data_IF_907300334668
#
_entry.id   IF_907300334668
#
_cell.length_a   1.000
_cell.length_b   1.000
_cell.length_c   1.000
_cell.angle_alpha   90.00
_cell.angle_beta   90.00
_cell.angle_gamma   90.00
#
_symmetry.space_group_name_H-M   'P 1'
#
loop_
_entity.id
_entity.type
_entity.pdbx_description
1 polymer ?
#
# COMPACT_ATOMS: atom_id res chain seq x y z
N UNK A 1 17.62 -5.40 2.68
CA UNK A 1 17.04 -7.03 2.59
C UNK A 1 18.45 -8.27 2.61
N UNK A 2 19.64 -7.84 3.35
CA UNK A 2 20.49 -8.72 2.92
C UNK A 2 21.38 -9.35 1.47
N UNK A 3 20.58 -8.05 0.85
CA UNK A 3 21.43 -8.00 -0.46
C UNK A 3 22.55 -7.41 -0.86
N UNK A 4 23.72 -8.16 -1.42
CA UNK A 4 25.16 -7.06 -1.00
C UNK A 4 24.93 -6.10 -1.78
N UNK A 5 25.60 -5.02 -1.26
CA UNK A 5 25.63 -4.03 -1.46
C UNK A 5 27.49 -3.21 -0.88
N UNK A 6 27.25 -1.55 -1.59
CA UNK A 6 28.68 -0.70 -1.86
C UNK A 6 29.20 -1.11 -0.12
N UNK A 7 27.97 -0.45 0.58
CA UNK A 7 28.40 -0.54 2.49
C UNK A 7 28.75 -1.43 2.96
N UNK A 8 29.56 -2.76 1.99
CA UNK A 8 29.60 -3.77 2.94
C UNK A 8 31.11 -3.97 2.47
N UNK A 9 31.72 -3.11 1.72
CA UNK A 9 32.88 -2.62 1.75
C UNK A 9 33.02 -0.50 1.38
N UNK A 10 32.42 -0.84 3.10
CA UNK A 10 32.78 0.94 3.13
C UNK A 10 32.26 1.72 2.32
N UNK A 11 31.75 1.08 1.35
CA UNK A 11 31.89 2.50 -0.05
C UNK A 11 29.76 3.12 0.36
N UNK A 12 29.84 4.02 -0.63
CA UNK A 12 28.51 4.99 -0.41
C UNK A 12 27.93 4.30 -1.89
N UNK A 13 26.13 4.77 -1.59
CA UNK A 13 25.28 4.07 -2.55
C UNK A 13 26.19 4.92 -4.23
N UNK A 14 26.34 6.44 -4.03
CA UNK A 14 26.86 6.94 -5.16
C UNK A 14 27.95 6.24 -5.50
N UNK A 15 28.98 5.90 -4.95
CA UNK A 15 30.22 5.05 -5.21
C UNK A 15 29.78 4.00 -6.07
N UNK A 16 28.60 2.96 -5.83
CA UNK A 16 28.33 1.81 -6.05
C UNK A 16 27.57 2.31 -7.35
N UNK A 17 26.88 2.85 -7.59
CA UNK A 17 25.69 3.31 -8.81
C UNK A 17 26.67 4.00 -9.82
N UNK A 18 27.79 4.94 -9.01
CA UNK A 18 28.31 5.71 -10.82
C UNK A 18 29.57 4.40 -11.13
N UNK A 19 29.92 3.36 -10.44
CA UNK A 19 30.86 2.32 -11.53
C UNK A 19 30.25 1.97 -12.64
N UNK A 20 28.95 1.31 -11.70
CA UNK A 20 28.34 0.53 -12.97
C UNK A 20 27.67 1.63 -13.69
N UNK A 21 27.30 2.59 -13.79
CA UNK A 21 26.96 3.91 -14.44
C UNK A 21 28.26 4.43 -15.89
N UNK A 22 29.61 3.74 -15.35
CA UNK A 22 30.35 4.65 -16.26
C UNK A 22 30.54 3.20 -16.99
N UNK A 23 30.95 2.25 -16.41
CA UNK A 23 30.96 0.55 -17.49
C UNK A 23 29.60 1.04 -18.68
N UNK A 24 28.50 1.74 -18.05
CA UNK A 24 27.35 1.28 -19.18
C UNK A 24 27.54 2.88 -20.00
N UNK A 25 28.08 3.70 -20.01
CA UNK A 25 28.07 4.68 -20.30
C UNK A 25 28.52 4.98 -21.90
N UNK A 26 29.37 4.23 -22.37
CA UNK A 26 29.61 4.11 -23.71
C UNK A 26 29.05 3.25 -24.40
N UNK A 27 28.08 2.92 -24.20
CA UNK A 27 26.54 2.28 -24.75
C UNK A 27 25.65 2.59 -24.48
N UNK A 28 25.18 4.28 -24.14
CA UNK A 28 24.27 5.47 -23.39
C UNK A 28 23.33 3.96 -22.88
N UNK A 29 23.46 3.53 -21.89
CA UNK A 29 23.20 2.43 -20.81
C UNK A 29 22.59 3.41 -19.66
N UNK A 30 21.97 3.34 -18.56
CA UNK A 30 20.99 4.18 -17.67
C UNK A 30 21.59 2.78 -16.67
N UNK A 31 21.23 3.56 -15.60
CA UNK A 31 21.71 2.64 -13.90
C UNK A 31 20.20 3.27 -13.63
N UNK A 32 19.32 2.21 -13.20
CA UNK A 32 18.57 2.39 -12.26
C UNK A 32 18.63 1.83 -10.54
N UNK A 33 18.44 3.12 -10.15
CA UNK A 33 19.37 2.21 -8.36
C UNK A 33 17.77 2.56 -7.40
N UNK A 34 17.74 1.19 -7.11
CA UNK A 34 16.55 1.57 -5.97
C UNK A 34 17.01 2.00 -4.62
N UNK A 35 16.55 3.21 -4.14
CA UNK A 35 16.17 3.73 -2.60
C UNK A 35 15.93 3.07 -2.11
N UNK A 36 15.09 1.70 -1.94
CA UNK A 36 14.76 0.68 -0.89
C UNK A 36 15.53 0.66 -0.17
N UNK A 37 16.53 1.58 1.23
CA UNK A 37 17.18 0.69 2.01
C UNK A 37 16.90 0.97 3.03
N UNK A 38 16.88 0.16 3.82
CA UNK A 38 16.98 0.38 5.41
C UNK A 38 17.53 -0.77 6.08
N UNK A 39 18.17 -0.37 6.73
CA UNK A 39 19.64 -1.10 8.17
C UNK A 39 18.48 -1.69 9.08
N UNK A 40 18.85 -2.71 9.60
CA UNK A 40 18.70 -3.66 10.86
C UNK A 40 18.99 -2.94 12.35
N UNK A 41 20.12 -2.18 11.94
CA UNK A 41 20.86 -1.62 12.98
C UNK A 41 20.76 -0.41 13.20
N UNK A 42 20.31 0.40 12.03
CA UNK A 42 19.63 1.51 12.76
C UNK A 42 18.26 1.45 13.37
N UNK A 43 18.64 2.77 14.92
CA UNK A 43 17.49 2.18 15.97
C UNK A 43 16.31 3.50 15.12
N UNK A 44 16.27 4.32 14.69
CA UNK A 44 15.40 5.42 14.02
C UNK A 44 14.37 4.89 13.23
N UNK A 45 13.46 5.50 13.03
CA UNK A 45 12.08 5.01 12.50
C UNK A 45 12.37 4.88 10.84
N UNK A 46 11.98 3.53 10.60
CA UNK A 46 12.59 2.45 9.25
C UNK A 46 11.91 3.71 7.86
N UNK A 47 10.80 4.22 8.23
CA UNK A 47 10.37 5.40 7.29
C UNK A 47 11.18 6.50 6.96
N UNK A 48 12.27 7.01 7.69
CA UNK A 48 13.20 7.78 7.64
C UNK A 48 14.13 7.81 7.02
N UNK A 49 14.85 6.20 7.17
CA UNK A 49 15.78 5.70 6.83
C UNK A 49 16.31 5.87 5.32
N UNK A 50 15.31 5.68 4.05
CA UNK A 50 15.97 5.86 3.11
C UNK A 50 15.86 7.74 2.42
N UNK A 51 15.39 8.75 2.93
CA UNK A 51 15.49 9.84 3.03
C UNK A 51 17.26 10.12 3.85
N UNK A 52 17.46 9.76 4.82
CA UNK A 52 18.51 10.02 5.79
C UNK A 52 20.27 9.76 4.74
N UNK A 53 19.35 8.02 4.17
CA UNK A 53 21.03 7.77 3.37
C UNK A 53 21.28 8.05 1.88
N UNK A 54 20.19 8.86 1.37
CA UNK A 54 20.07 9.40 -0.25
C UNK A 54 20.12 10.48 -0.12
N UNK A 55 19.90 11.92 1.09
CA UNK A 55 19.37 13.38 0.83
C UNK A 55 20.95 13.85 0.77
N UNK A 56 21.73 13.13 1.68
CA UNK A 56 23.56 13.59 1.93
C UNK A 56 23.90 13.18 0.39
N UNK A 57 23.69 12.73 -0.82
CA UNK A 57 24.37 12.14 -1.73
C UNK A 57 23.57 12.64 -3.17
N UNK A 58 22.29 13.65 -2.70
CA UNK A 58 21.78 14.67 -3.87
C UNK A 58 23.30 15.30 -4.33
N UNK A 59 23.37 15.43 -5.81
CA UNK A 59 24.16 15.58 -6.77
C UNK A 59 25.52 15.60 -6.65
N UNK A 60 25.79 13.72 -5.94
CA UNK A 60 27.02 13.42 -6.18
C UNK A 60 26.85 11.46 -7.60
N UNK A 61 25.71 11.57 -7.44
CA UNK A 61 25.43 10.80 -8.66
C UNK A 61 25.57 10.94 -10.10
N UNK A 62 26.23 10.17 -11.19
CA UNK A 62 26.35 10.73 -12.27
C UNK A 62 25.25 10.91 -13.27
N UNK A 63 25.16 11.41 -14.25
CA UNK A 63 24.17 11.95 -14.98
C UNK A 63 23.19 11.10 -15.94
N UNK A 64 23.93 9.45 -15.89
CA UNK A 64 22.99 8.21 -16.61
C UNK A 64 22.85 7.55 -15.35
N UNK A 65 22.50 7.97 -14.29
CA UNK A 65 22.34 7.21 -12.62
C UNK A 65 20.69 7.81 -11.96
N UNK A 66 20.09 6.77 -12.12
CA UNK A 66 18.20 7.32 -11.85
C UNK A 66 18.52 6.72 -10.41
N UNK A 67 17.64 7.48 -9.30
CA UNK A 67 17.53 7.06 -8.01
C UNK A 67 16.20 6.46 -8.58
N UNK A 68 15.56 5.21 -8.22
CA UNK A 68 13.87 4.41 -8.15
C UNK A 68 13.61 4.31 -6.94
N UNK A 69 12.88 5.45 -7.09
CA UNK A 69 11.94 5.70 -5.70
C UNK A 69 10.61 5.32 -5.19
N UNK A 70 10.05 4.26 -4.42
CA UNK A 70 8.74 3.83 -4.44
C UNK A 70 7.90 5.21 -3.31
N UNK A 71 6.68 5.16 -4.20
CA UNK A 71 5.90 5.65 -4.09
C UNK A 71 5.52 6.45 -2.44
N UNK A 72 5.61 5.61 -1.65
CA UNK A 72 5.77 5.58 -0.45
C UNK A 72 7.31 5.59 0.31
N UNK A 73 7.58 6.14 1.72
CA UNK A 73 8.40 5.73 2.72
C UNK A 73 8.99 4.57 3.02
N UNK A 74 7.62 3.36 2.89
CA UNK A 74 7.33 2.18 3.65
C UNK A 74 7.62 1.14 2.72
N UNK A 75 6.32 0.89 1.94
CA UNK A 75 6.37 -0.42 0.80
C UNK A 75 5.14 -1.04 0.78
N UNK A 76 4.92 -0.01 -0.22
CA UNK A 76 3.96 -0.30 -1.31
C UNK A 76 2.23 -0.09 -0.39
N UNK A 77 1.98 0.09 1.11
CA UNK A 77 1.02 0.32 1.66
C UNK A 77 -0.22 0.44 0.95
N UNK A 78 -1.65 -0.14 1.68
CA UNK A 78 -3.02 0.43 0.64
C UNK A 78 -2.79 2.03 0.68
N UNK A 79 -2.89 2.76 1.62
CA UNK A 79 -2.08 4.44 1.81
C UNK A 79 -0.69 4.71 2.27
N UNK A 80 -0.21 5.45 1.76
CA UNK A 80 1.03 5.90 2.64
C UNK A 80 1.26 7.29 1.93
N UNK A 81 2.01 8.53 2.88
CA UNK A 81 1.90 9.60 2.31
C UNK A 81 3.04 9.42 1.23
N UNK A 82 3.60 10.47 0.39
CA UNK A 82 4.38 10.07 -0.93
C UNK A 82 6.21 10.29 -0.37
N UNK A 83 6.51 9.51 -0.65
CA UNK A 83 8.31 9.73 -0.33
C UNK A 83 8.73 11.15 -0.07
N UNK A 84 9.37 11.45 0.82
CA UNK A 84 10.02 12.67 1.34
C UNK A 84 11.08 12.91 0.30
N UNK A 85 11.65 12.12 -0.23
CA UNK A 85 13.00 11.91 -1.47
C UNK A 85 12.45 12.84 -3.16
N UNK A 86 10.91 12.70 -3.15
CA UNK A 86 10.15 13.36 -4.12
C UNK A 86 9.77 14.99 -3.40
N UNK A 87 11.27 15.73 -4.14
CA UNK A 87 11.48 17.10 -3.38
C UNK A 87 12.61 17.57 -2.55
N UNK A 88 13.32 16.69 -2.04
CA UNK A 88 14.43 16.42 -1.29
C UNK A 88 16.02 16.32 -1.91
N UNK A 89 15.84 15.94 -3.38
CA UNK A 89 16.89 15.48 -4.46
C UNK A 89 16.89 16.12 -5.52
N UNK A 90 17.04 17.68 -5.55
CA UNK A 90 16.77 18.72 -7.01
C UNK A 90 18.01 18.28 -7.83
N UNK A 91 19.61 17.50 -7.64
CA UNK A 91 20.33 17.41 -8.48
C UNK A 91 20.56 16.25 -8.78
N UNK A 92 19.81 15.08 -8.62
CA UNK A 92 19.88 13.73 -8.99
C UNK A 92 18.26 13.62 -9.50
N UNK A 93 18.49 12.80 -10.56
CA UNK A 93 17.39 12.10 -11.83
C UNK A 93 16.73 11.18 -10.57
N UNK A 94 15.64 11.57 -10.20
CA UNK A 94 14.65 10.23 -10.08
C UNK A 94 13.39 9.44 -10.78
N UNK A 95 12.98 8.37 -10.51
CA UNK A 95 11.76 7.55 -10.92
C UNK A 95 11.46 7.47 -9.84
N UNK A 96 10.04 7.14 -10.30
CA UNK A 96 8.64 6.48 -9.06
C UNK A 96 8.45 5.13 -9.63
N UNK A 97 8.78 4.28 -8.57
CA UNK A 97 8.31 2.74 -8.11
C UNK A 97 6.94 2.93 -8.05
N UNK A 98 6.09 1.61 -8.51
CA UNK A 98 5.29 2.01 -7.74
C UNK A 98 4.54 0.00 -7.88
N UNK A 99 3.93 -0.69 -7.41
CA UNK A 99 3.33 -2.00 -6.84
C UNK A 99 2.15 -2.37 -8.05
N UNK A 100 2.31 -2.80 -9.40
CA UNK A 100 1.05 -3.43 -9.80
C UNK A 100 0.32 -4.63 -9.13
N UNK A 101 1.48 -5.45 -8.60
CA UNK A 101 0.98 -6.84 -8.12
C UNK A 101 0.39 -6.54 -6.61
N UNK A 102 -0.68 -7.09 -6.38
CA UNK A 102 -1.29 -6.56 -4.76
C UNK A 102 -0.50 -7.28 -3.79
N UNK A 103 0.63 -7.07 -3.80
CA UNK A 103 1.17 -7.92 -2.23
C UNK A 103 0.49 -7.74 -1.07
N UNK A 104 0.03 -6.50 -1.08
CA UNK A 104 -0.36 -5.20 0.24
C UNK A 104 -1.74 -5.21 0.08
N UNK A 105 -2.61 -5.97 -0.96
CA UNK A 105 -4.23 -5.66 -1.24
C UNK A 105 -5.00 -6.83 -1.91
N UNK A 106 -4.73 -7.59 -0.78
CA UNK A 106 -5.43 -8.91 -1.69
C UNK A 106 -5.41 -9.62 -2.79
N UNK A 107 -3.72 -9.65 -3.01
CA UNK A 107 -3.50 -10.72 -4.16
C UNK A 107 -4.44 -10.69 -5.71
N UNK A 108 -4.40 -11.41 -5.95
CA UNK A 108 -5.66 -11.77 -7.43
C UNK A 108 -6.82 -11.70 -7.07
N UNK A 109 -7.20 -11.98 -5.91
CA UNK A 109 -8.58 -12.30 -5.92
C UNK A 109 -9.99 -10.76 -5.34
N UNK A 110 -9.09 -9.53 -4.76
CA UNK A 110 -9.83 -8.46 -4.72
C UNK A 110 -9.89 -7.77 -5.39
N UNK A 111 -10.42 -6.87 -5.91
CA UNK A 111 -10.86 -5.99 -6.93
C UNK A 111 -10.62 -4.35 -6.13
N UNK A 112 -9.13 -4.36 -6.96
CA UNK A 112 -8.51 -2.80 -6.00
C UNK A 112 -8.13 -2.41 -7.29
N UNK A 113 -8.81 -1.24 -8.09
CA UNK A 113 -8.20 -0.30 -8.76
C UNK A 113 -7.43 1.08 -7.95
N UNK A 114 -5.69 0.44 -8.72
CA UNK A 114 -4.88 0.94 -8.19
C UNK A 114 -4.62 2.49 -8.70
N UNK A 115 -5.74 3.17 -10.47
CA UNK A 115 -5.25 4.29 -10.60
C UNK A 115 -5.49 5.40 -9.68
N UNK A 116 -6.41 5.51 -8.88
CA UNK A 116 -6.50 5.97 -8.20
C UNK A 116 -5.36 6.38 -6.70
N UNK A 117 -5.05 4.94 -6.58
CA UNK A 117 -3.71 5.27 -5.70
C UNK A 117 -2.45 5.87 -6.20
N UNK A 118 -2.17 5.82 -7.60
CA UNK A 118 -1.26 6.32 -8.07
C UNK A 118 -1.31 7.83 -8.70
N UNK A 119 -2.49 8.30 -8.67
CA UNK A 119 -2.89 9.39 -9.47
C UNK A 119 -3.14 10.07 -7.67
N UNK A 120 -3.23 10.11 -6.87
CA UNK A 120 -3.12 10.51 -5.65
C UNK A 120 -1.71 10.70 -5.54
N UNK A 121 -0.58 9.68 -5.40
CA UNK A 121 0.65 10.20 -5.38
C UNK A 121 1.12 11.16 -5.99
N UNK A 122 0.79 11.30 -7.72
CA UNK A 122 1.22 11.87 -8.62
C UNK A 122 0.82 13.51 -8.68
N UNK A 123 -0.29 13.54 -8.14
CA UNK A 123 -0.47 14.54 -7.68
C UNK A 123 -0.21 15.08 -6.43
N UNK A 124 0.24 14.59 -5.58
CA UNK A 124 0.63 14.83 -4.23
C UNK A 124 1.72 16.28 -4.43
N UNK A 125 1.59 17.10 -3.48
CA UNK A 125 2.34 18.68 -4.19
C UNK A 125 3.27 18.67 -3.07
N UNK A 126 4.47 18.79 -3.56
CA UNK A 126 6.23 18.40 -2.71
C UNK A 126 6.65 20.02 -1.84
N UNK A 127 5.58 20.85 -2.80
CA UNK A 127 6.15 22.42 -2.08
C UNK A 127 7.64 22.63 -2.06
N UNK A 128 8.50 21.88 -2.83
CA UNK A 128 9.78 22.07 -3.11
C UNK A 128 10.61 23.32 -3.65
N UNK A 129 9.54 23.96 -4.76
CA UNK A 129 9.25 25.12 -5.40
C UNK A 129 8.26 25.72 -5.19
N UNK A 130 7.97 26.01 -4.22
CA UNK A 130 6.15 26.43 -3.77
C UNK A 130 5.52 25.43 -4.35
N UNK A 131 4.03 26.35 -3.93
CA UNK A 131 2.73 25.57 -4.60
C UNK A 131 2.96 25.35 -6.20
N UNK A 132 2.14 23.74 -6.46
CA UNK A 132 2.49 23.42 -7.49
C UNK A 132 3.14 22.52 -7.98
N UNK A 133 4.32 22.22 -6.89
CA UNK A 133 5.31 21.19 -7.15
C UNK A 133 5.17 19.57 -6.96
N UNK A 134 4.44 19.07 -8.12
CA UNK A 134 3.80 17.55 -7.54
C UNK A 134 4.81 16.91 -7.51
N UNK A 135 4.42 15.51 -7.24
CA UNK A 135 5.22 14.39 -7.92
C UNK A 135 5.97 14.19 -9.14
N UNK A 136 4.51 14.14 -9.97
CA UNK A 136 4.06 14.22 -11.00
C UNK A 136 5.17 15.43 -12.32
N UNK A 137 5.51 16.31 -11.76
CA UNK A 137 6.37 17.32 -12.05
C UNK A 137 8.00 17.02 -11.46
N UNK A 138 7.77 16.23 -10.69
CA UNK A 138 9.47 15.91 -9.86
C UNK A 138 9.81 14.44 -11.05
N UNK A 139 8.93 13.69 -11.30
CA UNK A 139 9.76 12.80 -11.98
C UNK A 139 9.14 12.83 -13.67
N UNK A 140 8.53 13.51 -13.96
CA UNK A 140 8.45 13.91 -15.27
C UNK A 140 9.99 15.33 -16.01
N UNK A 141 10.53 15.38 -14.98
CA UNK A 141 12.02 15.96 -14.76
C UNK A 141 11.47 17.82 -14.76
N UNK A 142 10.60 18.41 -15.41
CA UNK A 142 9.91 19.83 -14.90
C UNK A 142 10.34 20.54 -14.84
N UNK A 143 10.23 20.06 -12.80
CA UNK A 143 10.49 20.96 -11.97
C UNK A 143 11.90 20.71 -11.42
N UNK A 144 12.98 19.67 -11.93
CA UNK A 144 13.98 20.23 -11.44
C UNK A 144 15.26 20.33 -12.92
N UNK A 145 14.39 19.93 -13.85
CA UNK A 145 15.36 19.66 -14.95
C UNK A 145 16.23 18.87 -15.65
N UNK A 146 15.63 17.74 -14.94
CA UNK A 146 16.26 16.50 -15.23
C UNK A 146 16.00 15.84 -16.83
N UNK A 147 17.00 14.87 -16.87
CA UNK A 147 17.02 14.92 -18.63
C UNK A 147 16.80 13.41 -18.43
N UNK A 148 16.96 12.63 -17.80
CA UNK A 148 16.26 11.01 -17.40
C UNK A 148 15.36 11.02 -16.25
N UNK A 149 13.71 10.31 -16.69
CA UNK A 149 13.02 10.37 -16.50
C UNK A 149 12.23 8.92 -16.21
N UNK A 150 11.72 8.46 -14.97
CA UNK A 150 11.47 6.81 -14.94
C UNK A 150 10.22 6.83 -13.99
N UNK A 151 8.99 5.94 -14.61
CA UNK A 151 8.16 5.41 -13.91
C UNK A 151 7.99 3.71 -13.96
N UNK A 152 8.54 2.95 -12.56
CA UNK A 152 8.78 1.72 -13.36
C UNK A 152 7.87 1.47 -12.22
N UNK A 153 7.18 -0.20 -12.54
CA UNK A 153 5.93 -0.76 -12.58
C UNK A 153 5.97 -2.27 -12.21
N UNK A 154 6.40 -2.74 -10.80
CA UNK A 154 6.54 -4.04 -10.32
C UNK A 154 5.04 -5.08 -10.70
N UNK A 155 5.79 -5.81 -12.08
CA UNK A 155 4.32 -6.59 -12.46
C UNK A 155 3.62 -6.76 -11.93
N UNK A 156 2.43 -7.70 -12.59
CA UNK A 156 1.31 -8.34 -11.96
C UNK A 156 1.42 -9.85 -12.72
N UNK A 157 1.72 -9.91 -13.73
CA UNK A 157 1.72 -10.73 -15.02
C UNK A 157 2.38 -11.92 -14.79
N UNK A 158 1.84 -13.24 -15.44
CA UNK A 158 1.88 -14.65 -14.95
C UNK A 158 1.76 -15.56 -16.11
N UNK A 159 2.03 -16.80 -16.10
CA UNK A 159 1.36 -17.83 -17.18
C UNK A 159 -0.19 -18.00 -16.69
N UNK A 160 -0.67 -17.63 -16.40
CA UNK A 160 -2.00 -17.17 -16.38
C UNK A 160 -3.16 -17.36 -17.82
N UNK A 161 -3.73 -17.43 -17.89
CA UNK A 161 -4.67 -16.99 -19.09
C UNK A 161 -4.79 -15.66 -19.68
N UNK A 162 -5.53 -14.91 -18.94
CA UNK A 162 -6.11 -13.28 -18.47
C UNK A 162 -4.81 -12.47 -18.10
N UNK A 163 -3.25 -13.08 -17.90
CA UNK A 163 -1.98 -12.60 -16.99
C UNK A 163 -1.90 -12.53 -16.32
N UNK A 164 -3.05 -11.62 -15.90
CA UNK A 164 -3.05 -10.99 -14.23
C UNK A 164 -3.78 -12.15 -13.49
N UNK A 165 -4.15 -13.13 -13.32
CA UNK A 165 -4.90 -13.75 -12.78
C UNK A 165 -6.47 -13.31 -12.44
N UNK A 166 -6.61 -12.33 -11.71
CA UNK A 166 -7.96 -11.14 -11.58
C UNK A 166 -8.19 -10.34 -13.22
N UNK A 167 -9.45 -10.58 -13.46
CA UNK A 167 -10.19 -9.61 -14.67
C UNK A 167 -9.88 -8.44 -14.21
N UNK A 168 -9.53 -7.91 -12.58
CA UNK A 168 -10.00 -6.32 -12.99
C UNK A 168 -8.32 -5.46 -12.90
N UNK A 169 -7.35 -6.89 -12.74
CA UNK A 169 -6.05 -6.68 -12.43
C UNK A 169 -5.06 -6.25 -13.84
N UNK A 170 -6.32 -6.42 -14.76
CA UNK A 170 -5.46 -5.85 -16.19
C UNK A 170 -5.56 -4.53 -16.11
N UNK A 171 -6.50 -3.64 -15.32
CA UNK A 171 -6.89 -2.39 -15.54
C UNK A 171 -5.97 -1.63 -14.79
N UNK A 172 -5.19 -2.14 -13.76
CA UNK A 172 -4.34 -1.45 -12.89
C UNK A 172 -2.60 -1.59 -14.12
N UNK A 173 -2.46 -2.38 -14.90
CA UNK A 173 -1.46 -2.89 -15.92
C UNK A 173 -1.92 -1.86 -17.05
N UNK A 174 -2.73 -1.66 -17.16
CA UNK A 174 -3.56 -0.66 -18.13
C UNK A 174 -3.15 0.65 -17.36
N UNK A 175 -3.22 1.37 -16.85
CA UNK A 175 -3.45 2.77 -15.50
C UNK A 175 -2.16 2.50 -15.45
N UNK A 176 -1.06 1.77 -15.38
CA UNK A 176 0.68 1.92 -15.42
C UNK A 176 0.69 2.67 -16.48
N UNK A 177 0.40 1.82 -17.75
CA UNK A 177 0.88 2.31 -19.18
C UNK A 177 0.63 3.73 -19.04
N UNK A 178 -0.72 4.14 -19.03
CA UNK A 178 -1.17 5.22 -19.36
C UNK A 178 -0.65 6.79 -18.66
N UNK A 179 -0.43 6.33 -17.12
CA UNK A 179 0.04 7.01 -16.29
C UNK A 179 1.16 7.58 -16.63
N UNK A 180 1.78 6.11 -16.84
CA UNK A 180 3.53 6.67 -17.11
C UNK A 180 3.78 7.37 -18.69
N UNK A 181 2.66 7.31 -19.67
CA UNK A 181 2.71 8.23 -20.83
C UNK A 181 2.13 10.02 -20.28
N UNK A 182 1.38 9.56 -19.53
CA UNK A 182 0.91 10.93 -19.40
C UNK A 182 0.54 10.77 -17.65
N UNK A 183 1.34 11.88 -16.59
CA UNK A 183 1.38 11.51 -15.27
C UNK A 183 0.04 12.61 -14.61
N UNK A 184 -0.61 13.51 -15.98
CA UNK A 184 -1.55 14.00 -15.47
C UNK A 184 -2.95 13.34 -15.90
N UNK A 185 -3.17 12.47 -16.51
CA UNK A 185 -4.78 11.68 -16.77
C UNK A 185 -4.90 11.12 -15.40
N UNK A 186 -6.44 11.43 -15.72
CA UNK A 186 -7.62 11.28 -14.95
C UNK A 186 -7.46 9.43 -14.71
N UNK A 187 -7.38 8.99 -13.67
CA UNK A 187 -7.82 7.72 -13.25
C UNK A 187 -8.91 7.09 -13.68
N UNK A 188 -9.95 7.98 -13.64
CA UNK A 188 -11.26 7.90 -13.84
C UNK A 188 -11.72 7.70 -15.27
N UNK A 189 -10.84 8.77 -15.55
CA UNK A 189 -11.02 8.91 -17.59
C UNK A 189 -10.50 7.23 -18.36
N UNK A 190 -9.26 6.82 -17.59
CA UNK A 190 -8.13 5.91 -17.60
C UNK A 190 -9.77 4.35 -17.34
N UNK A 191 -10.23 3.89 -16.39
CA UNK A 191 -10.64 3.55 -16.26
C UNK A 191 -12.22 3.06 -17.03
N UNK A 192 -12.86 4.13 -17.30
CA UNK A 192 -13.49 4.52 -18.62
C UNK A 192 -13.16 3.75 -19.68
N UNK A 193 -12.29 4.38 -19.96
CA UNK A 193 -11.21 3.85 -21.44
C UNK A 193 -11.20 1.89 -20.76
N UNK A 194 -10.81 1.72 -19.90
CA UNK A 194 -10.38 -0.11 -19.93
C UNK A 194 -11.67 -0.44 -20.40
N UNK A 195 -12.79 -0.32 -19.73
CA UNK A 195 -13.94 -0.88 -19.29
C UNK A 195 -14.80 -1.12 -20.52
N UNK A 196 -14.38 0.11 -21.46
CA UNK A 196 -15.21 -0.07 -23.02
C UNK A 196 -14.34 -1.26 -23.68
N UNK A 197 -12.78 -0.94 -23.83
CA UNK A 197 -12.17 -1.75 -24.44
C UNK A 197 -12.50 -3.06 -23.92
N UNK A 198 -12.18 -3.69 -22.77
CA UNK A 198 -12.49 -5.04 -21.82
C UNK A 198 -13.75 -5.40 -21.59
N UNK A 199 -14.68 -5.01 -21.23
CA UNK A 199 -15.69 -5.73 -21.16
C UNK A 199 -17.31 -5.17 -21.37
N UNK A 200 -17.56 -4.01 -21.67
CA UNK A 200 -18.43 -3.40 -22.59
C UNK A 200 -18.72 -2.09 -22.77
N UNK A 201 -19.16 -1.64 -23.92
CA UNK A 201 -19.86 -0.76 -23.95
C UNK A 201 -20.89 -0.13 -23.99
N UNK A 202 -21.77 -1.02 -23.07
CA UNK A 202 -23.12 0.03 -23.03
C UNK A 202 -22.87 1.00 -21.57
N UNK A 203 -23.72 1.99 -21.58
CA UNK A 203 -23.21 3.33 -20.71
C UNK A 203 -24.26 3.00 -19.75
N UNK A 204 -24.87 1.99 -19.20
CA UNK A 204 -26.29 1.19 -18.68
C UNK A 204 -25.02 0.66 -17.88
N UNK A 205 -24.27 -0.34 -18.26
CA UNK A 205 -23.23 -1.39 -17.04
C UNK A 205 -21.76 -0.24 -17.18
N UNK A 206 -21.25 0.90 -18.55
CA UNK A 206 -20.01 1.39 -17.83
C UNK A 206 -20.04 2.57 -16.67
N UNK A 207 -20.92 3.24 -16.44
CA UNK A 207 -20.99 3.96 -15.36
C UNK A 207 -20.80 3.28 -14.28
N UNK A 208 -21.71 2.51 -13.53
CA UNK A 208 -21.63 1.49 -12.60
C UNK A 208 -20.16 0.70 -12.46
N UNK A 209 -19.66 0.21 -13.20
CA UNK A 209 -18.63 -0.68 -13.41
C UNK A 209 -17.33 0.31 -12.92
N UNK A 210 -16.92 2.05 -13.97
CA UNK A 210 -15.89 2.96 -13.32
C UNK A 210 -16.51 2.67 -11.77
N UNK A 211 -17.58 3.50 -11.27
CA UNK A 211 -17.60 4.32 -10.12
C UNK A 211 -17.28 2.43 -9.43
N UNK A 212 -17.67 1.80 -8.88
CA UNK A 212 -17.44 0.09 -8.13
C UNK A 212 -15.54 0.39 -8.51
N UNK A 213 -14.87 0.60 -9.76
CA UNK A 213 -13.54 0.45 -9.51
C UNK A 213 -12.78 1.83 -8.75
N UNK A 214 -13.29 2.80 -9.24
CA UNK A 214 -12.75 4.55 -8.46
C UNK A 214 -12.86 3.92 -7.04
N UNK A 215 -14.01 3.44 -5.93
CA UNK A 215 -14.46 3.10 -4.95
C UNK A 215 -13.43 2.25 -4.05
N UNK A 216 -12.79 1.28 -5.14
CA UNK A 216 -12.52 -0.41 -4.59
C UNK A 216 -11.44 0.38 -3.67
N UNK A 217 -10.25 0.83 -3.73
CA UNK A 217 -9.00 1.06 -3.38
C UNK A 217 -9.35 1.80 -2.08
N UNK A 218 -10.58 2.56 -2.17
CA UNK A 218 -10.70 3.15 -0.35
C UNK A 218 -11.49 2.21 0.20
N UNK A 219 -11.82 1.22 -0.62
CA UNK A 219 -12.82 -0.21 0.32
C UNK A 219 -11.57 -0.95 1.17
N UNK A 220 -10.17 -1.23 0.30
CA UNK A 220 -8.83 -1.71 0.52
C UNK A 220 -8.47 -1.29 1.72
N UNK A 221 -8.38 0.38 1.39
CA UNK A 221 -8.13 1.03 2.85
C UNK A 221 -8.64 1.16 4.21
N UNK A 222 -10.21 1.04 4.03
CA UNK A 222 -11.52 0.67 5.55
C UNK A 222 -10.73 -0.36 6.04
N UNK A 223 -11.23 -1.43 5.24
CA UNK A 223 -11.25 -2.49 5.96
C UNK A 223 -9.96 -2.91 6.16
N UNK A 224 -8.33 -2.91 5.96
CA UNK A 224 -7.42 -2.92 5.79
C UNK A 224 -6.49 -2.29 6.82
N UNK A 225 -6.46 -1.12 6.60
CA UNK A 225 -5.51 0.05 7.62
C UNK A 225 -6.34 1.49 7.25
N UNK A 226 -7.16 2.04 8.03
CA UNK A 226 -7.41 3.26 8.00
C UNK A 226 -6.88 4.12 8.83
N UNK A 227 -7.43 5.59 8.48
CA UNK A 227 -6.89 6.74 9.27
C UNK A 227 -5.36 7.13 9.40
N UNK A 228 -4.29 6.02 8.40
CA UNK A 228 -3.23 6.67 8.11
C UNK A 228 -2.43 4.99 9.64
N UNK A 229 -3.22 4.02 9.78
CA UNK A 229 -2.74 2.84 9.45
C UNK A 229 -1.59 2.33 8.52
N UNK A 230 -0.66 1.26 8.91
CA UNK A 230 0.07 0.88 8.09
C UNK A 230 0.39 -0.38 8.43
N UNK A 231 1.19 -1.02 7.51
CA UNK A 231 1.43 -2.95 7.58
C UNK A 231 1.04 -3.11 8.68
N UNK A 232 -0.61 -3.68 8.90
CA UNK A 232 -1.42 -4.59 9.66
C UNK A 232 -1.31 -5.99 9.05
N UNK A 233 -0.32 -6.33 8.11
CA UNK A 233 -0.42 -7.63 7.60
C UNK A 233 0.04 -9.26 8.61
N UNK A 234 -0.05 -9.70 8.53
CA UNK A 234 0.30 -11.32 8.75
C UNK A 234 1.74 -11.20 8.16
N UNK A 235 2.74 -11.70 8.81
CA UNK A 235 4.05 -12.19 8.71
C UNK A 235 4.26 -12.67 7.11
N UNK A 236 5.53 -12.46 6.47
CA UNK A 236 6.01 -13.49 5.64
C UNK A 236 4.74 -13.15 4.32
N UNK A 237 3.27 -13.37 4.32
CA UNK A 237 2.61 -13.89 3.57
C UNK A 237 1.88 -12.43 3.26
N UNK A 238 1.69 -11.57 4.01
CA UNK A 238 0.29 -10.49 3.47
C UNK A 238 -0.64 -10.11 3.54
N UNK A 239 -1.02 -11.59 3.18
CA UNK A 239 -2.47 -11.77 2.47
C UNK A 239 -3.76 -11.26 4.07
N UNK A 240 -3.40 -11.58 5.16
CA UNK A 240 -4.30 -11.82 6.40
C UNK A 240 -4.23 -10.74 7.22
N UNK A 241 -4.86 -10.08 8.02
CA UNK A 241 -4.70 -9.18 8.97
C UNK A 241 -3.39 -9.71 10.19
N UNK A 242 -3.10 -8.78 10.81
CA UNK A 242 -2.19 -9.49 11.97
C UNK A 242 -1.10 -8.37 12.71
N UNK A 243 -2.16 -7.40 13.02
CA UNK A 243 -2.26 -5.78 13.89
C UNK A 243 -1.33 -6.44 15.12
N UNK A 244 -1.31 -7.52 15.88
CA UNK A 244 -1.27 -7.82 16.81
C UNK A 244 0.58 -8.59 17.15
N UNK A 245 1.02 -9.26 15.67
CA UNK A 245 2.34 -9.10 15.74
C UNK A 245 3.61 -8.38 16.38
N UNK A 246 4.36 -8.66 16.82
CA UNK A 246 5.16 -8.35 17.89
C UNK A 246 6.76 -9.34 17.91
N UNK A 247 6.88 -10.48 17.38
CA UNK A 247 8.01 -11.55 16.91
C UNK A 247 8.14 -11.63 16.05
N UNK A 248 8.43 -10.81 14.92
CA UNK A 248 9.08 -10.81 13.95
C UNK A 248 10.88 -10.72 14.01
N UNK A 249 11.51 -11.35 13.46
CA UNK A 249 13.36 -11.04 13.57
C UNK A 249 14.03 -9.70 13.64
N UNK A 250 12.94 -8.94 13.42
CA UNK A 250 13.23 -7.20 13.66
C UNK A 250 12.22 -6.43 13.79
N UNK A 251 12.20 -5.58 14.49
CA UNK A 251 11.04 -4.47 15.43
C UNK A 251 9.79 -4.05 14.46
N UNK A 252 11.11 -3.40 13.00
CA UNK A 252 10.09 -2.42 11.95
C UNK A 252 9.81 -3.71 10.92
N UNK A 253 9.61 -4.85 11.40
CA UNK A 253 8.85 -6.02 10.83
C UNK A 253 7.16 -6.27 11.16
N UNK A 254 7.25 -5.77 12.59
CA UNK A 254 6.14 -5.77 13.36
C UNK A 254 5.23 -5.13 13.18
N UNK A 255 3.69 -5.59 12.93
CA UNK A 255 3.04 -4.45 13.05
C UNK A 255 2.55 -3.99 14.21
N UNK A 256 2.89 -3.98 15.34
CA UNK A 256 2.76 -3.40 16.78
C UNK A 256 3.81 -2.05 16.51
N UNK A 257 4.99 -2.10 15.66
CA UNK A 257 5.92 -0.90 16.13
C UNK A 257 5.48 -0.07 15.17
N UNK A 258 4.23 -0.50 14.13
CA UNK A 258 3.47 0.68 13.52
C UNK A 258 2.64 1.48 13.88
N UNK A 259 1.52 0.20 14.34
CA UNK A 259 0.60 0.93 15.39
C UNK A 259 0.46 1.32 16.63
N UNK A 260 1.38 1.14 17.55
CA UNK A 260 2.19 1.70 18.76
C UNK A 260 0.35 1.65 19.72
N UNK A 261 -0.34 0.56 19.29
CA UNK A 261 -1.40 0.56 19.85
C UNK A 261 -1.27 0.12 21.18
N UNK A 262 -2.27 0.92 22.42
CA UNK A 262 -1.93 0.42 24.00
C UNK A 262 -3.47 0.47 24.62
N UNK A 263 -3.66 0.87 25.80
CA UNK A 263 -4.65 0.66 26.54
C UNK A 263 -5.06 2.63 26.03
N UNK A 264 -4.19 3.49 26.56
CA UNK A 264 -4.74 4.63 26.19
C UNK A 264 -4.76 5.31 24.50
N UNK A 265 -3.76 4.64 23.73
CA UNK A 265 -3.94 5.36 22.44
C UNK A 265 -3.45 4.44 21.19
N UNK A 266 -3.25 5.01 19.96
CA UNK A 266 -2.77 4.25 18.92
C UNK A 266 -2.38 5.47 18.02
N UNK A 267 -1.07 5.18 16.79
CA UNK A 267 -0.65 5.98 15.69
C UNK A 267 1.17 5.82 16.07
N UNK A 268 1.63 6.82 15.55
CA UNK A 268 2.88 6.97 15.74
C UNK A 268 3.74 8.03 15.65
N UNK A 269 3.73 8.55 16.81
CA UNK A 269 4.45 9.94 16.92
C UNK A 269 5.29 9.97 16.06
N UNK A 270 5.76 11.00 14.85
CA UNK A 270 6.45 11.32 13.78
C UNK A 270 6.32 12.97 13.86
N UNK A 271 6.16 13.28 14.41
CA UNK A 271 5.95 14.84 14.58
C UNK A 271 7.74 15.07 15.64
N UNK A 272 7.92 16.31 15.82
CA UNK A 272 9.07 16.78 16.55
C UNK A 272 9.28 16.36 17.71
N UNK A 273 8.22 15.82 18.36
CA UNK A 273 8.50 15.12 20.12
C UNK A 273 8.60 13.96 19.99
N UNK A 274 8.53 12.46 18.88
CA UNK A 274 8.68 11.90 18.56
C UNK A 274 9.83 11.48 17.43
N UNK A 275 9.70 10.92 16.20
CA UNK A 275 11.22 10.40 15.75
C UNK A 275 11.27 12.14 14.50
N UNK A 276 10.48 12.53 14.66
CA UNK A 276 10.92 14.22 13.94
C UNK A 276 10.54 13.70 11.96
N UNK A 277 10.22 12.36 11.48
CA UNK A 277 10.39 12.68 10.20
C UNK A 277 9.39 13.80 9.42
N UNK A 278 8.62 14.40 10.13
CA UNK A 278 7.62 15.66 9.62
C UNK A 278 8.88 16.63 8.70
N UNK A 279 9.92 16.40 9.76
CA UNK A 279 11.01 17.52 9.26
C UNK A 279 11.56 17.05 8.02
N UNK A 280 11.42 15.96 7.40
CA UNK A 280 12.21 15.29 6.20
C UNK A 280 11.05 16.04 5.07
N UNK A 281 9.96 16.33 5.07
CA UNK A 281 9.53 16.98 4.04
C UNK A 281 9.84 18.98 4.05
N UNK A 282 8.73 19.22 2.77
CA UNK A 282 9.20 20.65 2.92
C UNK A 282 8.53 21.59 4.32
N UNK A 283 8.94 22.61 4.24
CA UNK A 283 8.63 23.24 5.38
C UNK A 283 6.88 23.38 6.26
N UNK A 284 6.47 23.51 4.74
CA UNK A 284 4.84 24.09 4.66
C UNK A 284 4.10 22.88 5.64
N UNK A 285 4.39 21.52 4.46
CA UNK A 285 3.99 20.03 4.77
C UNK A 285 4.71 19.41 6.08
N UNK A 286 5.74 19.43 6.42
CA UNK A 286 6.23 19.62 7.72
C UNK A 286 5.45 19.85 8.80
N UNK A 287 5.03 21.35 8.55
CA UNK A 287 3.67 22.49 9.29
C UNK A 287 2.73 21.77 9.81
N UNK A 288 2.19 21.46 8.48
CA UNK A 288 0.68 20.54 8.31
C UNK A 288 0.60 19.26 8.85
N UNK A 289 1.95 18.59 8.82
CA UNK A 289 1.34 17.34 9.55
C UNK A 289 2.46 17.34 11.02
N UNK A 290 3.11 17.99 11.37
CA UNK A 290 3.48 18.38 12.63
C UNK A 290 2.00 18.73 13.50
N UNK A 291 0.74 19.90 12.99
CA UNK A 291 -0.34 19.86 13.95
C UNK A 291 -1.39 18.88 13.41
N UNK A 292 -1.83 18.52 13.78
CA UNK A 292 -2.87 17.38 14.97
C UNK A 292 -4.07 17.79 13.72
N UNK A 293 -4.77 18.95 14.07
CA UNK A 293 -5.79 19.65 13.83
C UNK A 293 -5.67 19.90 11.93
N UNK A 294 -4.79 20.13 11.48
CA UNK A 294 -4.29 20.33 10.07
C UNK A 294 -4.08 19.04 9.43
N UNK A 295 -3.53 18.10 9.68
CA UNK A 295 -3.14 16.66 9.41
C UNK A 295 -4.49 16.21 8.75
N UNK A 296 -4.32 15.44 7.57
CA UNK A 296 -5.39 14.95 7.05
C UNK A 296 -5.63 13.53 7.85
N UNK A 297 -7.10 13.67 7.77
CA UNK A 297 -7.13 12.43 8.37
C UNK A 297 -6.98 10.83 8.15
N UNK A 298 -6.97 10.93 6.50
CA UNK A 298 -6.09 9.50 6.09
C UNK A 298 -4.60 9.45 6.24
N UNK A 299 -3.65 10.50 6.94
CA UNK A 299 -2.39 10.13 7.26
C UNK A 299 -2.10 10.77 8.64
N UNK A 300 -3.38 10.71 9.73
CA UNK A 300 -3.70 10.85 11.53
C UNK A 300 -2.41 9.80 11.86
N UNK A 301 -2.86 8.81 11.83
CA UNK A 301 -1.92 7.74 12.46
C UNK A 301 -0.62 7.79 12.32
N UNK A 302 -0.20 8.22 11.32
CA UNK A 302 0.82 7.77 10.37
C UNK A 302 1.81 8.81 10.95
N UNK A 303 1.38 9.88 11.81
CA UNK A 303 1.73 11.11 11.95
C UNK A 303 1.91 11.41 13.42
N UNK A 304 0.61 11.02 13.76
CA UNK A 304 0.39 11.25 15.74
C UNK A 304 0.08 9.90 16.54
N UNK A 305 0.83 9.36 17.11
CA UNK A 305 0.13 9.18 18.40
C UNK A 305 -1.30 9.73 19.34
N UNK A 306 -2.23 9.29 19.02
CA UNK A 306 -3.34 10.11 19.73
C UNK A 306 -4.60 8.88 20.70
N UNK A 307 -4.72 9.82 21.77
CA UNK A 307 -6.12 8.48 22.16
C UNK A 307 -6.81 8.17 21.58
N UNK A 308 -7.40 7.14 22.32
CA UNK A 308 -8.61 6.19 21.90
C UNK A 308 -9.90 7.36 21.89
N UNK A 309 -10.00 8.25 22.52
CA UNK A 309 -10.88 9.45 22.92
C UNK A 309 -10.54 10.47 22.11
N UNK A 310 -10.07 10.57 21.26
CA UNK A 310 -9.52 11.88 20.60
C UNK A 310 -11.10 12.26 19.36
N UNK A 311 -10.71 13.40 19.45
CA UNK A 311 -12.30 13.68 18.52
C UNK A 311 -11.91 14.35 17.19
N UNK A 312 -12.52 13.65 16.44
CA UNK A 312 -12.05 13.51 14.69
C UNK A 312 -12.90 14.84 14.22
N UNK A 313 -12.81 15.34 13.02
CA UNK A 313 -13.46 16.41 12.43
C UNK A 313 -15.16 16.03 12.55
N UNK A 314 -15.81 14.71 12.37
CA UNK A 314 -17.22 14.35 12.46
C UNK A 314 -17.15 14.28 13.47
N UNK A 315 -17.06 14.40 15.05
CA UNK A 315 -17.05 14.91 16.56
C UNK A 315 -17.30 13.32 16.64
N UNK A 316 -17.12 12.37 16.10
CA UNK A 316 -17.16 11.02 16.60
C UNK A 316 -15.72 10.78 17.37
N UNK A 317 -15.61 9.93 18.28
CA UNK A 317 -14.10 9.45 18.82
C UNK A 317 -13.09 8.90 17.64
N UNK A 318 -11.74 8.47 17.90
CA UNK A 318 -10.87 8.06 17.35
C UNK A 318 -11.22 6.33 17.47
N UNK A 319 -11.21 5.74 18.27
CA UNK A 319 -12.03 4.85 18.19
C UNK A 319 -13.35 4.26 17.65
N UNK A 320 -14.57 5.17 17.49
CA UNK A 320 -15.69 4.93 16.92
C UNK A 320 -15.42 4.89 15.52
N UNK A 321 -14.62 6.20 15.30
CA UNK A 321 -14.39 6.53 14.06
C UNK A 321 -13.14 5.15 12.89
N UNK A 322 -12.52 4.42 13.91
CA UNK A 322 -11.59 3.44 13.40
C UNK A 322 -12.76 2.10 13.15
N UNK A 323 -13.39 2.24 14.32
CA UNK A 323 -14.86 0.65 13.93
C UNK A 323 -16.06 1.28 12.81
N UNK A 324 -16.04 2.30 12.57
CA UNK A 324 -16.95 2.88 11.14
C UNK A 324 -16.15 2.65 10.37
N UNK A 325 -14.86 2.79 10.00
CA UNK A 325 -13.77 3.04 8.73
C UNK A 325 -13.79 1.31 8.47
N UNK A 326 -13.73 0.55 9.09
CA UNK A 326 -13.17 -0.85 8.78
C UNK A 326 -15.22 -1.63 8.88
N UNK A 327 -15.95 -1.16 9.37
CA UNK A 327 -17.43 -1.56 8.83
C UNK A 327 -17.39 -1.14 7.56
N UNK A 328 -17.16 0.15 7.43
CA UNK A 328 -17.55 0.86 5.87
C UNK A 328 -16.54 0.20 4.75
N UNK A 329 -15.74 -0.41 4.96
CA UNK A 329 -14.75 -1.51 3.90
C UNK A 329 -15.52 -2.60 3.51
N UNK A 330 -16.15 -3.07 4.63
CA UNK A 330 -17.04 -4.59 4.60
C UNK A 330 -18.28 -4.13 3.49
N UNK A 331 -18.91 -3.28 4.24
CA UNK A 331 -20.17 -2.57 3.30
C UNK A 331 -20.17 -1.57 2.02
N UNK A 332 -18.58 -1.22 1.85
CA UNK A 332 -18.60 -1.21 0.29
C UNK A 332 -18.54 -2.46 -0.64
N UNK A 333 -17.71 -3.37 0.01
CA UNK A 333 -17.51 -4.30 -1.20
C UNK A 333 -18.81 -5.08 -1.04
N UNK A 334 -20.01 -5.42 -0.23
CA UNK A 334 -20.97 -6.07 -0.29
C UNK A 334 -21.92 -5.08 -1.51
N UNK A 335 -21.75 -3.73 -1.18
CA UNK A 335 -21.91 -2.93 -2.70
C UNK A 335 -21.21 -3.29 -3.95
N UNK A 336 -19.68 -3.08 -4.13
CA UNK A 336 -19.33 -3.78 -4.85
C UNK A 336 -20.02 -5.19 -5.84
N UNK A 337 -20.97 -6.36 -4.60
CA UNK A 337 -20.98 -7.45 -5.14
C UNK A 337 -22.42 -7.33 -5.92
N UNK A 338 -22.85 -6.17 -4.72
CA UNK A 338 -24.91 -5.98 -5.42
C UNK A 338 -24.52 -5.00 -7.16
N UNK A 339 -23.63 -3.99 -7.12
CA UNK A 339 -23.37 -3.84 -8.32
C UNK A 339 -23.05 -4.84 -9.62
N UNK A 340 -21.63 -5.32 -9.05
CA UNK A 340 -21.62 -6.50 -10.02
C UNK A 340 -22.47 -7.84 -10.89
N UNK A 341 -23.51 -7.81 -9.78
CA UNK A 341 -24.77 -8.75 -9.80
C UNK A 341 -25.52 -8.34 -11.19
N UNK A 342 -26.02 -6.89 -10.59
CA UNK A 342 -26.24 -5.98 -11.93
C UNK A 342 -26.29 -6.02 -13.46
N UNK A 343 -24.77 -6.65 -13.40
CA UNK A 343 -24.15 -6.54 -14.81
C UNK A 343 -24.31 -7.63 -15.51
N UNK A 344 -24.76 -8.85 -14.73
CA UNK A 344 -24.68 -10.06 -15.73
C UNK A 344 -25.32 -10.00 -16.92
N UNK A 345 -26.24 -9.08 -17.55
CA UNK A 345 -26.80 -9.04 -18.90
C UNK A 345 -25.77 -8.23 -19.68
N UNK A 346 -24.95 -7.55 -19.75
CA UNK A 346 -23.85 -6.77 -20.16
C UNK A 346 -22.13 -7.42 -20.50
N UNK A 347 -21.72 -8.67 -19.79
CA UNK A 347 -20.93 -9.06 -19.46
C UNK A 347 -20.70 -10.46 -19.91
N UNK A 348 -19.99 -10.82 -20.23
CA UNK A 348 -19.73 -12.53 -21.05
C UNK A 348 -20.08 -13.60 -19.52
N UNK A 349 -20.64 -14.47 -19.44
CA UNK A 349 -20.70 -15.38 -18.62
C UNK A 349 -19.51 -15.46 -17.68
N UNK A 350 -17.97 -15.93 -18.46
CA UNK A 350 -17.14 -16.44 -18.15
C UNK A 350 -16.52 -15.08 -17.04
N UNK A 351 -15.94 -14.70 -17.34
CA UNK A 351 -15.78 -13.06 -16.66
C UNK A 351 -16.33 -12.71 -15.60
N UNK A 352 -17.75 -12.75 -16.15
CA UNK A 352 -18.73 -12.37 -14.64
C UNK A 352 -18.65 -13.36 -13.93
N UNK A 353 -18.68 -14.83 -13.88
CA UNK A 353 -18.72 -15.64 -13.22
C UNK A 353 -17.43 -14.99 -11.79
N UNK A 354 -16.09 -15.46 -13.08
CA UNK A 354 -14.97 -14.77 -12.14
C UNK A 354 -15.27 -13.85 -11.27
N UNK A 355 -15.21 -12.82 -11.41
CA UNK A 355 -15.56 -11.47 -10.55
C UNK A 355 -16.58 -12.06 -9.65
N UNK A 356 -17.65 -12.23 -9.99
CA UNK A 356 -18.17 -12.61 -8.72
C UNK A 356 -17.91 -13.10 -7.79
N UNK A 357 -17.14 -14.38 -8.29
CA UNK A 357 -16.31 -15.15 -7.25
C UNK A 357 -15.14 -14.69 -6.50
N UNK A 358 -14.74 -13.68 -6.85
CA UNK A 358 -13.46 -12.67 -6.40
C UNK A 358 -14.03 -12.17 -5.21
N UNK A 359 -14.95 -11.25 -5.87
CA UNK A 359 -16.19 -10.39 -4.76
C UNK A 359 -16.42 -11.12 -3.76
N UNK A 360 -16.72 -12.37 -4.15
CA UNK A 360 -17.46 -13.07 -2.60
C UNK A 360 -16.20 -13.53 -1.67
N UNK A 361 -14.70 -14.07 -2.14
CA UNK A 361 -13.80 -14.18 -1.76
C UNK A 361 -13.56 -12.61 -0.59
N UNK A 362 -13.07 -11.35 -1.45
CA UNK A 362 -12.75 -10.28 -1.02
C UNK A 362 -13.82 -9.65 0.16
N UNK A 363 -14.87 -10.34 -0.08
CA UNK A 363 -16.22 -9.86 0.89
C UNK A 363 -16.12 -10.73 1.91
N UNK A 364 -15.51 -11.82 2.31
CA UNK A 364 -15.27 -12.53 3.44
C UNK A 364 -14.13 -12.20 4.09
N UNK A 365 -13.52 -11.96 2.81
CA UNK A 365 -11.72 -11.53 3.70
C UNK A 365 -12.10 -10.09 4.20
N UNK A 366 -12.13 -9.21 4.02
CA UNK A 366 -12.93 -7.80 3.97
C UNK A 366 -13.33 -7.82 5.61
N UNK A 367 -14.10 -9.06 5.63
CA UNK A 367 -15.04 -9.12 7.39
C UNK A 367 -13.73 -10.07 8.36
N UNK A 368 -13.21 -10.63 7.78
CA UNK A 368 -11.82 -11.17 8.52
C UNK A 368 -11.36 -10.36 8.70
N UNK A 369 -10.46 -9.45 8.02
CA UNK A 369 -9.82 -7.88 8.15
C UNK A 369 -10.69 -7.15 9.42
N UNK A 370 -11.86 -6.88 9.38
CA UNK A 370 -12.23 -5.87 10.04
C UNK A 370 -12.51 -6.27 11.55
N UNK A 371 -12.81 -7.71 11.62
CA UNK A 371 -13.05 -8.42 12.73
C UNK A 371 -12.27 -8.44 13.70
N UNK A 372 -10.81 -8.76 12.97
CA UNK A 372 -9.81 -9.59 13.07
C UNK A 372 -8.84 -8.19 13.93
N UNK A 373 -9.36 -6.95 13.43
CA UNK A 373 -8.31 -5.98 13.95
C UNK A 373 -9.21 -4.76 14.86
N UNK A 374 -10.46 -4.71 14.85
CA UNK A 374 -11.77 -4.81 15.91
C UNK A 374 -11.32 -5.57 16.91
N UNK A 375 -11.32 -6.97 17.21
CA UNK A 375 -11.19 -7.51 18.22
C UNK A 375 -9.78 -7.17 19.18
N UNK A 376 -8.67 -7.15 18.42
CA UNK A 376 -7.61 -7.00 18.57
C UNK A 376 -7.57 -5.59 19.43
N UNK A 377 -7.34 -4.42 18.47
CA UNK A 377 -7.85 -3.22 19.12
C UNK A 377 -8.73 -2.62 20.03
N UNK A 378 -10.12 -3.48 20.36
CA UNK A 378 -11.00 -3.58 21.31
C UNK A 378 -10.28 -3.85 22.63
N UNK A 379 -9.40 -5.44 22.66
CA UNK A 379 -9.14 -6.19 23.48
C UNK A 379 -8.03 -5.29 24.45
N UNK A 380 -7.25 -4.59 23.73
CA UNK A 380 -6.34 -3.29 24.17
C UNK A 380 -7.39 -1.96 25.20
N UNK A 381 -7.95 -1.25 24.76
CA UNK A 381 -8.60 -0.23 24.98
C UNK A 381 -9.87 -0.32 26.12
N UNK A 382 -10.50 -1.76 25.89
CA UNK A 382 -11.57 -1.92 26.47
C UNK A 382 -13.19 -1.28 26.47
N UNK A 383 -12.97 -0.23 25.64
CA UNK A 383 -13.83 0.63 25.57
C UNK A 383 -15.16 0.32 24.20
N UNK A 384 -16.53 0.28 25.16
CA UNK A 384 -17.87 0.02 24.10
C UNK A 384 -17.35 0.17 22.64
N UNK A 385 -18.25 -0.84 21.83
CA UNK A 385 -18.35 -0.57 19.82
C UNK A 385 -19.11 0.58 20.06
N UNK A 386 -19.52 1.76 19.36
CA UNK A 386 -19.92 2.21 18.76
C UNK A 386 -21.41 1.76 18.51
N UNK A 387 -22.69 2.51 19.35
CA UNK A 387 -24.29 2.00 18.63
C UNK A 387 -24.24 1.88 17.13
N UNK A 388 -25.03 0.83 17.07
CA UNK A 388 -25.51 -0.16 15.66
C UNK A 388 -24.21 -0.51 14.97
N UNK A 389 -22.76 -0.86 15.48
CA UNK A 389 -21.98 -1.89 15.06
C UNK A 389 -21.81 -2.96 15.80
N UNK A 390 -21.56 -4.03 14.68
CA UNK A 390 -21.82 -5.52 15.06
C UNK A 390 -20.47 -5.95 16.27
N UNK A 391 -20.10 -6.64 16.77
CA UNK A 391 -19.18 -6.83 17.77
C UNK A 391 -18.04 -7.72 16.42
N UNK A 392 -17.08 -8.37 16.66
CA UNK A 392 -16.49 -9.44 16.04
C UNK A 392 -17.11 -10.61 15.98
N UNK A 393 -18.01 -11.58 15.19
CA UNK A 393 -18.52 -12.72 14.97
C UNK A 393 -17.09 -13.75 16.15
N UNK A 394 -15.99 -13.42 16.05
CA UNK A 394 -14.98 -14.63 17.03
C UNK A 394 -14.33 -13.92 17.94
N UNK A 395 -13.29 -14.50 18.82
CA UNK A 395 -12.80 -13.76 19.75
C UNK A 395 -11.71 -13.45 18.90
N UNK A 396 -10.65 -12.87 19.97
CA UNK A 396 -9.30 -12.51 19.42
C UNK A 396 -8.39 -13.80 19.18
N UNK A 397 -8.56 -14.82 19.91
CA UNK A 397 -7.59 -15.84 20.29
C UNK A 397 -7.71 -16.70 18.61
N UNK A 398 -9.45 -16.95 18.57
CA UNK A 398 -9.43 -17.13 17.06
C UNK A 398 -9.05 -16.90 16.21
N UNK A 399 -8.75 -15.46 16.05
CA UNK A 399 -8.25 -14.77 14.43
C UNK A 399 -6.76 -14.95 14.69
N UNK A 400 -5.90 -15.28 16.15
CA UNK A 400 -4.48 -14.97 16.43
C UNK A 400 -4.35 -16.52 15.60
N UNK A 401 -4.99 -17.46 16.27
CA UNK A 401 -4.50 -18.64 15.37
C UNK A 401 -4.89 -19.17 14.31
N UNK A 402 -5.82 -18.18 13.58
CA UNK A 402 -5.96 -18.71 11.82
C UNK A 402 -4.38 -19.14 11.32
N UNK A 403 -4.43 -20.10 10.13
CA UNK A 403 -3.03 -20.01 9.33
C UNK A 403 -3.37 -19.37 7.98
N UNK A 404 -2.44 -19.16 7.12
CA UNK A 404 -3.15 -19.22 5.73
C UNK A 404 -1.63 -20.23 4.60
N UNK A 405 -1.62 -21.42 4.91
CA UNK A 405 -0.79 -21.73 4.20
C UNK A 405 -0.67 -22.00 2.63
N UNK A 406 -1.87 -21.15 2.36
CA UNK A 406 -1.56 -21.26 0.69
C UNK A 406 -1.86 -20.46 0.00
N UNK A 407 -1.76 -18.64 1.01
CA UNK A 407 -1.42 -17.81 0.64
C UNK A 407 0.25 -17.41 -0.64
N UNK A 408 -0.41 -17.23 -1.62
CA UNK A 408 1.04 -16.80 -2.60
C UNK A 408 2.23 -15.99 -1.72
N UNK A 409 3.33 -16.32 -2.26
CA UNK A 409 4.26 -15.43 -1.50
C UNK A 409 5.24 -16.49 -0.70
N UNK A 410 4.90 -17.91 0.74
CA UNK A 410 5.19 -18.36 1.18
C UNK A 410 6.37 -19.10 0.87
N UNK A 411 7.44 -18.81 1.54
CA UNK A 411 8.77 -19.55 0.79
C UNK A 411 8.94 -20.80 1.17
N UNK A 412 8.30 -21.45 2.31
CA UNK A 412 8.07 -22.24 3.51
C UNK A 412 7.60 -23.61 2.90
N UNK A 413 6.81 -23.58 1.60
CA UNK A 413 6.16 -25.07 1.54
C UNK A 413 6.79 -25.20 0.11
N UNK A 414 7.97 -26.46 -0.03
CA UNK A 414 8.40 -27.34 -1.22
C UNK A 414 7.90 -27.22 -1.61
N UNK A 415 8.02 -26.56 -3.47
CA UNK A 415 7.76 -26.97 -4.28
C UNK A 415 6.62 -27.22 -4.78
N UNK A 416 6.05 -25.99 -4.66
CA UNK A 416 4.57 -25.67 -5.97
C UNK A 416 5.42 -24.51 -6.42
N UNK A 417 5.13 -24.31 -7.86
CA UNK A 417 5.61 -22.82 -7.67
C UNK A 417 4.08 -21.98 -8.18
N UNK A 418 3.75 -20.77 -8.19
CA UNK A 418 3.04 -19.43 -8.14
C UNK A 418 2.35 -20.50 -8.95
N UNK A 419 1.56 -21.59 -9.11
CA UNK A 419 0.68 -22.13 -10.16
C UNK A 419 -0.33 -22.64 -9.39
N UNK A 420 -1.62 -22.37 -9.05
CA UNK A 420 -2.90 -22.74 -8.99
C UNK A 420 -3.61 -21.54 -8.56
N UNK A 421 -3.88 -20.62 -9.83
CA UNK A 421 -5.45 -19.54 -8.97
C UNK A 421 -6.67 -20.19 -9.44
N UNK A 422 -6.58 -21.46 -9.81
CA UNK A 422 -7.44 -22.46 -10.49
C UNK A 422 -8.59 -22.95 -8.72
N UNK A 423 -7.19 -23.83 -7.91
CA UNK A 423 -6.96 -23.97 -6.63
C UNK A 423 -7.09 -23.26 -5.48
N UNK A 424 -6.94 -21.67 -5.84
CA UNK A 424 -7.23 -20.84 -4.74
C UNK A 424 -8.70 -20.47 -4.66
N UNK A 425 -9.58 -21.25 -4.60
CA UNK A 425 -11.00 -21.25 -4.24
C UNK A 425 -11.05 -21.17 -2.83
N UNK A 426 -10.51 -22.02 -2.24
CA UNK A 426 -10.03 -22.62 -0.67
C UNK A 426 -8.80 -21.96 -0.26
N UNK A 427 -8.86 -21.26 -0.14
CA UNK A 427 -7.29 -20.58 1.31
C UNK A 427 -7.94 -21.19 2.52
N UNK A 428 -7.77 -22.51 2.92
CA UNK A 428 -8.36 -23.20 4.00
C UNK A 428 -7.52 -22.50 5.27
N UNK A 429 -8.54 -21.74 5.68
CA UNK A 429 -8.33 -20.91 7.14
C UNK A 429 -8.52 -22.50 8.00
N UNK A 430 -7.51 -22.79 8.25
CA UNK A 430 -7.31 -23.86 9.09
C UNK A 430 -7.08 -23.22 10.49
N UNK A 431 -7.82 -23.39 11.48
CA UNK A 431 -7.57 -23.37 13.25
C UNK A 431 -6.19 -23.79 13.49
N UNK A 432 -5.29 -23.99 14.25
CA UNK A 432 -4.45 -24.54 15.09
C UNK A 432 -4.69 -25.57 15.91
N UNK A 433 -4.96 -26.78 15.33
CA UNK A 433 -4.98 -28.19 16.27
C UNK A 433 -4.24 -28.21 17.44
N UNK A 434 -5.27 -28.22 18.46
CA UNK A 434 -4.80 -28.80 19.64
C UNK A 434 -4.02 -30.10 19.97
N UNK A 435 -3.65 -30.36 19.03
CA UNK A 435 -2.48 -32.26 19.47
C UNK A 435 -2.31 -31.52 20.77
N UNK A 436 -2.32 -31.98 22.18
CA UNK A 436 -1.78 -32.37 23.01
C UNK A 436 -1.53 -33.88 22.32
N UNK A 437 0.18 -33.67 22.25
CA UNK A 437 1.37 -34.99 22.96
C UNK A 437 0.81 -35.73 23.97
N UNK A 438 0.42 -36.95 24.17
CA UNK A 438 0.15 -37.23 25.04
C UNK A 438 1.06 -38.25 24.66
N UNK A 439 2.52 -38.80 25.30
CA UNK A 439 3.03 -39.24 25.43
C UNK A 439 2.66 -40.68 26.03
#
# INVERSE_FOLDING_TARGET
>A
EGQPGPQDYGRTHADGADMLADALAPHGGIVMWRAFVYSQNDKEDRIKQAYDEFKPLDGKFDSNVILQVKNGPLDFQPREPFSPLFGATPKTNLGLEIQLTKEYLGFETHVVYLGTMWQEVLQSDTDARGPGSTVAKVIDGSLFGNKNTLMAGVSNVGDDRNWCGGTFDQANWYAFGRLAWNPDASAEDIANDWVRMTLTTNPVAVKPIVAMMMGSREAAVNYMTPLGLAHQMGTSHHYGPGPWIDNAGRPDWNPVYYNKADKYGIGFDRTPTGSDAVAQYAPSLAKEFTDVNTTPEKYLLWFHHLPWTYEMKSGHTLWDELVMHYTQGVNTVSEMQATWAKMKPYIDPQRFAQVTAFLEIQHRDAKLWRDASIAYFHSLNGLPLPAGYAEPERTLDYYEALRFPYAPGDPGMTAAPFANSAKATHLDMVPKSTAKATH
#
